data_IF_295222953523
#
_entry.id   IF_295222953523
#
_cell.length_a   1.000
_cell.length_b   1.000
_cell.length_c   1.000
_cell.angle_alpha   90.00
_cell.angle_beta   90.00
_cell.angle_gamma   90.00
#
_symmetry.space_group_name_H-M   'P 1'
#
loop_
_entity.id
_entity.type
_entity.pdbx_description
1 polymer ?
#
# COMPACT_ATOMS: atom_id res chain seq x y z
N UNK A 1 -18.08 20.32 2.71
CA UNK A 1 -16.22 20.04 1.85
C UNK A 1 -15.96 20.97 0.64
N UNK A 2 -15.23 21.77 0.80
CA UNK A 2 -14.82 21.99 -0.90
C UNK A 2 -13.63 21.51 -0.91
N UNK A 3 -13.99 20.50 -2.37
CA UNK A 3 -12.45 19.85 -3.08
C UNK A 3 -11.80 20.84 -3.55
N UNK A 4 -10.72 20.80 -4.00
CA UNK A 4 -9.61 21.24 -4.43
C UNK A 4 -9.19 20.55 -5.58
N UNK A 5 -8.95 21.22 -6.75
CA UNK A 5 -8.58 20.23 -8.14
C UNK A 5 -7.57 20.57 -8.16
N UNK A 6 -6.52 20.14 -8.89
CA UNK A 6 -5.18 20.07 -9.49
C UNK A 6 -4.99 19.90 -10.86
N UNK A 7 -4.68 20.40 -11.84
CA UNK A 7 -3.86 19.99 -13.21
C UNK A 7 -3.20 18.94 -13.51
N UNK A 8 -2.41 18.53 -12.36
CA UNK A 8 -1.50 17.83 -12.41
C UNK A 8 -1.62 16.61 -11.38
N UNK A 9 -1.24 15.24 -11.20
CA UNK A 9 -1.14 14.23 -10.17
C UNK A 9 -0.04 14.48 -9.37
N UNK A 10 0.98 15.62 -9.66
CA UNK A 10 2.54 15.41 -9.05
C UNK A 10 1.69 16.71 -8.07
N UNK A 11 1.24 17.45 -8.24
CA UNK A 11 0.79 18.88 -7.74
C UNK A 11 -0.12 18.23 -6.26
N UNK A 12 -0.68 17.89 -6.60
CA UNK A 12 -2.01 16.90 -5.85
C UNK A 12 -0.70 15.89 -4.42
N UNK A 13 -0.01 15.75 -4.93
CA UNK A 13 1.05 15.21 -4.20
C UNK A 13 2.22 15.83 -3.10
N UNK A 14 1.97 17.27 -3.23
CA UNK A 14 3.01 18.02 -2.28
C UNK A 14 2.79 17.93 -0.95
N UNK A 15 3.79 17.38 -0.44
CA UNK A 15 3.95 17.62 1.13
C UNK A 15 4.31 16.06 1.35
N UNK A 16 3.86 15.10 0.38
CA UNK A 16 4.54 13.60 0.96
C UNK A 16 5.95 13.77 1.26
N UNK A 17 6.73 13.11 1.81
CA UNK A 17 7.76 13.31 2.02
C UNK A 17 8.03 11.60 2.27
N UNK A 18 10.24 11.79 2.59
CA UNK A 18 10.10 10.19 2.81
C UNK A 18 9.90 9.89 4.16
N UNK A 19 9.81 8.56 4.34
CA UNK A 19 9.20 8.11 5.79
C UNK A 19 7.91 8.06 5.97
N UNK A 20 7.17 8.96 5.12
CA UNK A 20 5.84 8.77 5.16
C UNK A 20 4.53 7.51 4.92
N UNK A 21 3.47 7.59 5.72
CA UNK A 21 2.73 6.91 5.63
C UNK A 21 1.85 6.63 4.81
N UNK A 22 1.62 6.05 3.42
CA UNK A 22 0.15 6.39 2.64
C UNK A 22 -0.35 5.38 2.26
N UNK A 23 -1.99 5.43 2.65
CA UNK A 23 -2.92 4.37 2.05
C UNK A 23 -3.14 4.83 0.80
N UNK A 24 -3.31 3.10 -0.14
CA UNK A 24 -3.50 3.26 -1.26
C UNK A 24 -4.84 2.27 -1.75
N UNK A 25 -5.92 3.37 -2.18
CA UNK A 25 -7.24 1.91 -2.60
C UNK A 25 -6.80 1.21 -3.33
N UNK A 26 -7.84 0.35 -3.50
CA UNK A 26 -7.79 -0.58 -4.78
C UNK A 26 -7.97 -2.06 -4.64
N UNK A 27 -8.47 -3.13 -5.47
CA UNK A 27 -8.32 -4.44 -5.25
C UNK A 27 -7.52 -4.90 -6.63
N UNK A 28 -6.39 -5.10 -6.45
CA UNK A 28 -5.63 -5.77 -7.57
C UNK A 28 -5.33 -4.55 -8.64
N UNK A 29 -5.72 -4.73 -10.06
CA UNK A 29 -5.43 -3.99 -10.61
C UNK A 29 -6.97 -2.48 -10.46
N UNK A 30 -8.61 -3.54 -10.26
CA UNK A 30 -9.46 -2.19 -9.78
C UNK A 30 -9.17 -1.12 -9.54
N UNK A 31 -9.64 -0.03 -9.61
CA UNK A 31 -9.92 1.40 -8.93
C UNK A 31 -8.34 1.66 -8.17
N UNK A 32 -7.18 1.19 -9.12
CA UNK A 32 -6.07 1.44 -8.56
C UNK A 32 -5.63 3.41 -9.02
N UNK A 33 -5.08 3.75 -7.98
CA UNK A 33 -5.28 5.48 -8.07
C UNK A 33 -3.66 5.54 -9.44
N UNK A 34 -3.70 4.79 -10.18
CA UNK A 34 -2.53 4.81 -11.34
C UNK A 34 -1.78 6.12 -11.60
N UNK A 35 -2.67 7.34 -11.90
CA UNK A 35 -2.10 8.43 -12.05
C UNK A 35 -1.10 8.69 -11.20
N UNK A 36 -1.68 8.44 -9.87
CA UNK A 36 -0.78 9.16 -8.26
C UNK A 36 0.39 8.35 -8.35
N UNK A 37 -0.02 6.74 -8.24
CA UNK A 37 1.38 6.41 -8.20
C UNK A 37 2.59 6.23 -8.96
N UNK A 38 2.22 6.38 -10.46
CA UNK A 38 3.25 6.90 -11.42
C UNK A 38 3.77 8.15 -10.72
N UNK A 39 3.23 9.34 -10.68
CA UNK A 39 3.63 10.53 -10.47
C UNK A 39 4.09 10.77 -8.49
N UNK A 40 4.48 9.52 -7.81
CA UNK A 40 4.76 9.25 -6.58
C UNK A 40 5.96 8.79 -7.04
N UNK A 41 6.23 7.98 -8.13
CA UNK A 41 7.26 7.05 -8.57
C UNK A 41 8.51 7.71 -8.96
N UNK A 42 7.60 8.94 -10.29
CA UNK A 42 8.48 9.98 -10.34
C UNK A 42 8.97 11.39 -9.00
N UNK A 43 8.17 11.11 -8.84
CA UNK A 43 8.61 12.17 -7.01
C UNK A 43 10.19 11.64 -6.31
N UNK A 44 10.03 9.92 -6.17
CA UNK A 44 11.01 9.19 -5.87
C UNK A 44 11.26 9.31 -4.45
N UNK A 45 10.11 9.17 -3.62
CA UNK A 45 10.16 9.72 -2.74
C UNK A 45 10.54 8.06 -1.91
N UNK A 46 11.21 7.93 -0.69
CA UNK A 46 11.43 6.84 -0.41
C UNK A 46 11.31 6.22 0.81
N UNK A 47 11.57 5.03 1.61
CA UNK A 47 11.05 4.50 3.07
C UNK A 47 10.08 4.78 3.41
N UNK A 48 9.21 4.24 2.20
CA UNK A 48 7.06 4.46 2.71
C UNK A 48 6.85 3.63 3.08
N UNK A 49 5.97 3.40 4.02
CA UNK A 49 4.98 3.17 4.32
C UNK A 49 3.73 2.70 3.65
N UNK A 50 3.24 1.72 2.75
CA UNK A 50 2.06 1.48 2.30
C UNK A 50 1.11 0.40 3.07
N UNK A 51 -0.20 0.82 3.21
CA UNK A 51 -1.19 0.39 3.50
C UNK A 51 -1.77 0.13 2.44
N UNK A 52 -2.24 -1.17 1.80
CA UNK A 52 -3.32 -1.78 0.95
C UNK A 52 -3.63 -2.73 0.92
N UNK A 53 -4.84 -3.20 0.31
CA UNK A 53 -5.02 -4.63 -0.40
C UNK A 53 -4.49 -5.64 -0.41
N UNK A 54 -3.68 -5.56 -1.83
CA UNK A 54 -2.83 -5.93 -2.54
C UNK A 54 -1.63 -5.25 -2.66
N UNK A 55 -0.47 -5.63 -3.17
CA UNK A 55 0.59 -5.42 -3.31
C UNK A 55 1.71 -6.64 -4.37
N UNK A 56 2.14 -6.27 -5.33
CA UNK A 56 2.93 -6.99 -6.05
C UNK A 56 2.03 -7.88 -7.51
N UNK A 57 2.09 -9.01 -7.50
CA UNK A 57 1.88 -9.30 -9.22
C UNK A 57 0.39 -8.85 -9.48
N UNK A 58 0.43 -7.48 -10.23
CA UNK A 58 -0.75 -7.45 -11.24
C UNK A 58 -1.51 -6.12 -10.46
N UNK A 59 -0.83 -6.04 -9.03
CA UNK A 59 -0.70 -4.17 -8.58
C UNK A 59 -0.32 -3.06 -8.97
N UNK A 60 -0.21 -1.70 -9.63
CA UNK A 60 0.39 -0.94 -9.71
C UNK A 60 1.59 -0.30 -8.56
N UNK A 61 1.36 -0.84 -7.34
CA UNK A 61 2.15 -0.50 -6.06
C UNK A 61 3.84 -1.45 -6.60
N UNK A 62 3.41 -2.64 -7.40
CA UNK A 62 4.62 -3.07 -7.60
C UNK A 62 6.18 -1.87 -8.54
N UNK A 63 5.35 -1.01 -9.32
CA UNK A 63 5.96 0.09 -9.84
C UNK A 63 6.77 0.51 -9.05
N UNK A 64 6.16 0.61 -7.86
CA UNK A 64 7.13 1.68 -6.38
C UNK A 64 8.63 0.66 -6.13
N UNK A 65 8.17 -0.76 -5.83
CA UNK A 65 9.19 -1.57 -5.77
C UNK A 65 10.14 -1.82 -6.60
N UNK A 66 10.25 -1.73 -8.03
CA UNK A 66 11.13 -1.49 -8.93
C UNK A 66 12.47 -0.27 -8.27
N UNK A 67 11.62 0.83 -7.81
CA UNK A 67 12.96 1.90 -7.23
C UNK A 67 13.03 2.03 -6.35
N UNK A 68 12.74 0.58 -5.38
CA UNK A 68 13.14 0.86 -3.84
C UNK A 68 12.37 1.72 -3.27
N UNK A 69 11.29 1.97 -3.46
CA UNK A 69 10.76 3.58 -2.26
C UNK A 69 9.95 3.35 -1.34
N UNK A 70 9.50 1.56 -1.17
CA UNK A 70 8.68 1.18 -0.02
C UNK A 70 9.50 0.29 0.82
N UNK A 71 9.83 0.78 2.01
CA UNK A 71 10.18 0.27 3.35
C UNK A 71 9.19 -0.65 4.00
N UNK A 72 8.07 -0.32 4.34
CA UNK A 72 6.98 -1.45 4.39
C UNK A 72 5.93 -1.47 4.27
N UNK A 73 5.17 -2.37 3.85
CA UNK A 73 3.76 -2.84 3.25
C UNK A 73 2.85 -3.46 4.57
N UNK A 74 2.21 -2.83 4.77
CA UNK A 74 0.53 -3.25 5.61
C UNK A 74 -0.06 -3.88 4.82
N UNK A 75 -0.28 -5.24 4.31
CA UNK A 75 -1.29 -5.65 3.33
C UNK A 75 -2.16 -7.01 3.91
N UNK A 76 -3.43 -7.42 2.80
CA UNK A 76 -3.77 -7.92 2.60
C UNK A 76 -3.11 -9.86 2.37
N UNK A 77 -3.11 -9.32 1.11
CA UNK A 77 -2.66 -10.22 0.08
C UNK A 77 -1.10 -9.72 -0.75
N UNK A 78 -0.18 -10.08 -0.16
CA UNK A 78 1.12 -9.51 -1.10
C UNK A 78 2.33 -10.49 -1.73
N UNK A 79 2.23 -11.79 -1.53
CA UNK A 79 2.75 -13.30 -1.85
C UNK A 79 1.59 -14.07 -2.38
N UNK A 80 2.21 -14.05 -3.88
CA UNK A 80 0.95 -15.57 -4.20
C UNK A 80 1.66 -16.77 -3.95
N UNK A 81 0.31 -17.01 -3.91
CA UNK A 81 0.75 -19.00 -3.78
C UNK A 81 1.16 -19.64 -4.86
N UNK A 82 1.00 -18.62 -5.84
CA UNK A 82 1.64 -19.51 -7.22
C UNK A 82 2.90 -18.97 -7.71
N UNK A 83 3.98 -20.04 -8.16
CA UNK A 83 5.44 -20.46 -8.06
C UNK A 83 5.64 -19.37 -9.97
N UNK A 84 4.44 -19.28 -10.54
CA UNK A 84 5.05 -19.51 -12.00
C UNK A 84 6.22 -17.84 -12.00
N UNK A 85 5.88 -16.73 -11.64
CA UNK A 85 6.61 -15.36 -11.22
C UNK A 85 6.56 -14.69 -10.35
N UNK A 86 7.41 -14.37 -9.42
CA UNK A 86 7.49 -13.70 -8.41
C UNK A 86 7.36 -12.00 -9.04
N UNK A 87 6.49 -11.20 -7.87
CA UNK A 87 6.40 -9.95 -8.11
C UNK A 87 7.67 -9.09 -7.67
N UNK A 88 8.11 -8.00 -7.98
CA UNK A 88 9.37 -6.89 -7.49
C UNK A 88 9.45 -7.30 -5.36
N UNK A 89 8.11 -6.56 -5.06
CA UNK A 89 8.09 -7.32 -3.54
C UNK A 89 7.98 -8.28 -2.91
N UNK A 90 7.86 -9.37 -3.69
CA UNK A 90 7.64 -10.61 -3.40
C UNK A 90 9.60 -10.91 -3.24
N UNK A 91 10.17 -10.70 -4.29
CA UNK A 91 11.73 -10.59 -4.20
C UNK A 91 12.35 -9.70 -3.26
N UNK A 92 12.08 -8.69 -3.25
CA UNK A 92 12.17 -7.93 -1.96
C UNK A 92 12.21 -8.40 -0.52
N UNK A 93 10.78 -8.83 -0.36
CA UNK A 93 10.39 -9.43 0.86
C UNK A 93 11.32 -10.29 1.33
N UNK A 94 11.13 -11.46 0.29
CA UNK A 94 12.09 -12.52 0.90
C UNK A 94 13.80 -12.51 0.49
N UNK A 95 14.28 -11.86 0.35
CA UNK A 95 15.60 -10.79 0.68
C UNK A 95 16.01 -9.99 1.93
N UNK A 96 14.71 -9.99 2.25
CA UNK A 96 14.58 -8.71 3.52
C UNK A 96 14.69 -7.48 3.52
N UNK A 97 14.45 -6.75 2.08
CA UNK A 97 14.87 -5.85 1.64
C UNK A 97 13.80 -4.71 2.03
N UNK A 98 12.20 -5.17 2.36
CA UNK A 98 11.10 -4.53 2.51
C UNK A 98 10.26 -5.55 4.06
N UNK A 99 9.86 -4.74 4.83
CA UNK A 99 8.52 -5.33 5.87
C UNK A 99 7.77 -5.34 5.19
N UNK A 100 6.77 -6.45 5.98
CA UNK A 100 5.31 -7.19 5.69
C UNK A 100 4.61 -7.09 6.71
N UNK A 101 4.14 -6.35 7.33
CA UNK A 101 2.78 -6.59 8.42
C UNK A 101 1.84 -7.44 7.16
N UNK A 102 1.34 -8.30 7.19
CA UNK A 102 0.03 -8.92 6.90
C UNK A 102 -1.12 -9.02 7.99
N UNK A 103 -2.33 -8.66 7.48
CA UNK A 103 -3.36 -7.92 8.34
C UNK A 103 -4.32 -8.79 7.28
N UNK A 104 -5.36 -9.80 8.30
CA UNK A 104 -6.85 -10.45 7.42
C UNK A 104 -7.36 -9.13 6.79
N UNK A 105 -7.81 -9.04 5.47
CA UNK A 105 -8.68 -8.11 4.62
C UNK A 105 -9.52 -7.11 5.71
N UNK A 106 -10.80 -7.83 5.98
CA UNK A 106 -11.83 -7.63 7.31
C UNK A 106 -10.90 -6.78 8.17
N UNK A 107 -10.09 -7.33 8.83
CA UNK A 107 -9.29 -6.23 10.35
C UNK A 107 -8.46 -5.10 9.32
N UNK A 108 -7.95 -4.75 8.09
CA UNK A 108 -7.25 -4.07 7.70
C UNK A 108 -8.46 -3.17 7.12
N UNK A 109 -9.48 -3.54 7.00
CA UNK A 109 -10.32 -2.22 6.23
C UNK A 109 -11.12 -1.60 7.62
N UNK A 110 -11.21 -2.38 9.02
CA UNK A 110 -12.12 -2.03 10.15
C UNK A 110 -11.07 -1.09 10.77
N UNK A 111 -9.65 -1.35 10.68
CA UNK A 111 -8.33 -0.53 11.05
C UNK A 111 -8.60 1.05 10.36
N UNK A 112 -8.96 0.63 9.23
CA UNK A 112 -8.91 2.00 8.31
C UNK A 112 -10.06 2.64 8.83
N UNK A 113 -11.46 2.39 8.98
CA UNK A 113 -12.75 2.66 9.48
C UNK A 113 -12.59 3.32 10.41
N UNK A 114 -11.72 2.65 11.60
CA UNK A 114 -11.47 3.04 13.01
C UNK A 114 -10.87 4.25 12.90
N UNK A 115 -9.87 4.43 12.36
CA UNK A 115 -9.13 5.19 12.59
C UNK A 115 -9.54 6.38 11.67
N UNK A 116 -10.29 6.65 10.88
CA UNK A 116 -11.55 7.85 10.28
C UNK A 116 -12.23 7.88 11.09
N UNK A 117 -12.80 7.11 12.03
CA UNK A 117 -13.91 7.92 12.96
C UNK A 117 -13.25 7.74 14.51
N UNK A 118 -12.10 8.13 14.39
CA UNK A 118 -12.11 8.33 15.94
C UNK A 118 -11.90 7.12 17.24
N UNK A 119 -11.64 5.89 16.91
CA UNK A 119 -11.92 4.92 17.55
C UNK A 119 -10.72 4.36 17.70
N UNK A 120 -10.29 4.36 19.11
CA UNK A 120 -8.79 3.73 19.33
C UNK A 120 -8.50 2.17 19.15
N UNK A 121 -9.40 1.57 18.93
CA UNK A 121 -9.37 0.03 19.04
C UNK A 121 -10.81 -0.73 18.98
N UNK A 122 -10.55 -1.80 18.44
CA UNK A 122 -12.08 -3.30 18.31
C UNK A 122 -11.07 -4.18 18.69
N UNK A 123 -12.50 -5.00 18.85
CA UNK A 123 -12.41 -6.51 18.66
C UNK A 123 -13.07 -7.43 17.46
N UNK A 124 -11.87 -8.37 16.79
CA UNK A 124 -12.99 -8.86 15.94
C UNK A 124 -12.26 -10.69 15.87
N UNK A 125 -13.02 -11.63 15.83
CA UNK A 125 -12.66 -12.97 15.98
C UNK A 125 -11.56 -13.31 14.80
N UNK A 126 -11.22 -12.46 13.69
CA UNK A 126 -10.60 -12.80 12.16
C UNK A 126 -9.05 -13.12 12.95
N UNK A 127 -8.42 -13.86 12.49
CA UNK A 127 -6.97 -14.22 13.41
C UNK A 127 -7.28 -14.98 14.77
N UNK A 128 -8.33 -15.27 15.44
CA UNK A 128 -8.18 -15.84 16.97
C UNK A 128 -8.18 -17.51 16.16
N UNK A 129 -6.82 -18.00 16.61
CA UNK A 129 -6.09 -19.86 16.75
C UNK A 129 -5.22 -19.49 15.67
N UNK A 130 -4.60 -18.56 15.00
CA UNK A 130 -3.84 -18.60 13.46
C UNK A 130 -2.64 -17.99 13.63
#
# INVERSE_FOLDING_TARGET
MTATIYEAPDEALDGISDGARVMVGGFVSASSPTNLIFALKRRGTRNLTVMATNIGFGDRLDELCEDRQIAKAIASFAVRASSARASRFEEQYRAGEVELELVPQGTLAERIRAGGAGIGGFLTRTGVGT
#
